data_IF_479132532599
#
_entry.id   IF_479132532599
#
_cell.length_a   1.000
_cell.length_b   1.000
_cell.length_c   1.000
_cell.angle_alpha   90.00
_cell.angle_beta   90.00
_cell.angle_gamma   90.00
#
_symmetry.space_group_name_H-M   'P 1'
#
loop_
_entity.id
_entity.type
_entity.pdbx_description
1 polymer ?
#
# COMPACT_ATOMS: atom_id res chain seq x y z
N UNK A 1 6.60 -18.18 -24.02
CA UNK A 1 7.10 -16.78 -24.50
C UNK A 1 7.95 -15.83 -23.31
N UNK A 2 9.04 -15.94 -23.21
CA UNK A 2 9.92 -15.45 -21.63
C UNK A 2 9.51 -14.40 -21.57
N UNK A 3 8.47 -13.85 -20.87
CA UNK A 3 8.30 -12.33 -20.60
C UNK A 3 9.59 -12.27 -19.38
N UNK A 4 9.99 -10.93 -19.35
CA UNK A 4 10.91 -11.00 -18.49
C UNK A 4 10.26 -10.38 -17.37
N UNK A 5 9.90 -11.31 -16.41
CA UNK A 5 8.97 -11.26 -14.69
C UNK A 5 10.10 -10.44 -14.28
N UNK A 6 10.44 -9.56 -13.85
CA UNK A 6 10.97 -8.97 -12.61
C UNK A 6 10.35 -7.31 -12.30
N UNK A 7 9.67 -7.49 -11.20
CA UNK A 7 9.77 -8.53 -9.81
C UNK A 7 8.10 -8.87 -9.57
N UNK A 8 7.33 -9.88 -10.97
CA UNK A 8 6.22 -10.75 -9.93
C UNK A 8 6.78 -12.02 -9.11
N UNK A 9 7.85 -12.02 -8.88
CA UNK A 9 8.37 -13.36 -8.24
C UNK A 9 8.81 -12.41 -6.37
N UNK A 10 9.03 -11.07 -6.71
CA UNK A 10 9.72 -10.59 -5.08
C UNK A 10 8.63 -10.96 -3.73
N UNK A 11 7.11 -10.94 -3.83
CA UNK A 11 6.36 -10.51 -2.82
C UNK A 11 5.08 -11.05 -3.42
N UNK A 12 4.36 -12.10 -2.50
CA UNK A 12 3.01 -12.73 -3.25
C UNK A 12 1.97 -11.56 -2.35
N UNK A 13 2.29 -10.82 -1.67
CA UNK A 13 1.55 -9.88 -0.69
C UNK A 13 1.25 -8.55 -1.48
N UNK A 14 2.13 -8.36 -2.02
CA UNK A 14 1.89 -7.08 -2.71
C UNK A 14 1.05 -7.15 -3.70
N UNK A 15 0.77 -7.96 -4.81
CA UNK A 15 -0.19 -7.88 -5.70
C UNK A 15 -1.45 -7.73 -5.31
N UNK A 16 -2.01 -7.73 -4.24
CA UNK A 16 -3.44 -7.63 -3.76
C UNK A 16 -3.83 -6.44 -3.27
N UNK A 17 -3.40 -5.76 -1.93
CA UNK A 17 -3.09 -4.43 -2.39
C UNK A 17 -2.89 -3.43 -3.67
N UNK A 18 -2.47 -4.08 -4.27
CA UNK A 18 -2.41 -3.34 -5.99
C UNK A 18 -3.34 -3.49 -6.71
N UNK A 19 -3.92 -4.59 -6.93
CA UNK A 19 -5.20 -5.10 -7.21
C UNK A 19 -6.54 -4.37 -6.58
N UNK A 20 -6.19 -4.35 -5.18
CA UNK A 20 -7.11 -3.77 -4.74
C UNK A 20 -7.58 -2.04 -5.25
N UNK A 21 -6.50 -1.45 -5.49
CA UNK A 21 -6.50 0.24 -5.65
C UNK A 21 -6.25 0.03 -7.30
N UNK A 22 -5.76 -0.31 -7.64
CA UNK A 22 -5.47 -0.71 -8.92
C UNK A 22 -7.59 -1.33 -9.84
N UNK A 23 -8.14 -1.62 -9.14
CA UNK A 23 -9.43 -1.98 -9.24
C UNK A 23 -10.11 -0.97 -9.39
N UNK A 24 -10.16 0.13 -8.67
CA UNK A 24 -10.77 1.71 -9.31
C UNK A 24 -10.70 2.73 -10.69
N UNK A 25 -9.56 1.90 -11.28
CA UNK A 25 -9.58 2.65 -12.59
C UNK A 25 -10.59 2.21 -13.61
N UNK A 26 -10.78 0.54 -13.40
CA UNK A 26 -12.05 0.17 -14.62
C UNK A 26 -13.48 0.43 -14.12
N UNK A 27 -13.69 1.19 -13.14
CA UNK A 27 -14.76 1.29 -12.83
C UNK A 27 -15.43 2.56 -13.43
N UNK A 28 -14.14 3.86 -13.63
CA UNK A 28 -14.26 4.53 -14.32
C UNK A 28 -14.38 4.86 -15.59
N UNK A 29 -13.85 4.13 -15.90
CA UNK A 29 -13.92 3.38 -17.49
C UNK A 29 -15.42 2.95 -17.95
N UNK A 30 -15.81 2.25 -17.04
CA UNK A 30 -17.61 1.53 -17.43
C UNK A 30 -18.33 2.57 -17.27
N UNK A 31 -18.20 3.57 -16.36
CA UNK A 31 -19.60 5.12 -16.32
C UNK A 31 -20.05 4.77 -14.93
N UNK A 32 -19.49 3.93 -14.10
CA UNK A 32 -20.01 4.06 -12.80
C UNK A 32 -19.15 4.74 -11.93
N UNK A 33 -18.49 5.65 -12.27
CA UNK A 33 -17.55 6.80 -10.99
C UNK A 33 -16.70 6.12 -10.59
N UNK A 34 -15.95 6.50 -9.40
CA UNK A 34 -14.68 5.96 -8.60
C UNK A 34 -15.48 5.22 -7.52
N UNK A 35 -15.19 3.78 -8.07
CA UNK A 35 -16.00 3.20 -6.93
C UNK A 35 -14.86 1.58 -6.89
N UNK A 36 -15.07 1.28 -5.65
CA UNK A 36 -13.90 0.47 -5.14
C UNK A 36 -14.87 -1.10 -5.38
N UNK A 37 -15.23 -1.92 -6.99
CA UNK A 37 -15.34 -3.29 -6.63
C UNK A 37 -16.23 -4.25 -5.47
N UNK A 38 -14.80 -4.57 -4.96
CA UNK A 38 -14.77 -5.44 -3.90
C UNK A 38 -15.41 -5.37 -2.79
N UNK A 39 -16.03 -3.92 -2.68
CA UNK A 39 -16.58 -3.25 -1.27
C UNK A 39 -17.78 -2.96 -1.81
N UNK A 40 -18.40 -2.25 -3.22
CA UNK A 40 -19.03 -1.54 -3.63
C UNK A 40 -19.40 -0.13 -2.80
N UNK A 41 -18.53 0.36 -2.14
CA UNK A 41 -18.37 1.69 -1.72
C UNK A 41 -17.75 3.03 -3.01
N UNK A 42 -18.41 3.66 -2.69
CA UNK A 42 -17.65 5.15 -3.38
C UNK A 42 -16.49 5.07 -2.55
N UNK A 43 -15.29 5.36 -3.27
CA UNK A 43 -13.93 5.81 -2.89
C UNK A 43 -13.96 7.22 -3.04
N UNK A 44 -13.40 8.17 -1.76
CA UNK A 44 -13.59 9.38 -1.67
C UNK A 44 -11.80 9.97 -2.30
N UNK A 45 -11.13 8.64 -2.66
CA UNK A 45 -9.90 9.10 -3.18
C UNK A 45 -9.50 8.97 -4.47
N UNK A 46 -8.73 10.52 -5.43
CA UNK A 46 -8.23 10.44 -6.46
C UNK A 46 -7.68 9.24 -7.56
N UNK A 47 -6.86 8.33 -6.05
CA UNK A 47 -6.29 7.63 -6.63
C UNK A 47 -6.13 6.63 -7.68
N UNK A 48 -7.42 6.32 -8.37
CA UNK A 48 -7.86 5.76 -9.38
C UNK A 48 -7.72 6.37 -10.98
N UNK A 49 -8.12 7.48 -10.74
CA UNK A 49 -7.73 8.48 -12.31
C UNK A 49 -6.26 8.22 -12.92
N UNK A 50 -4.94 8.38 -11.74
CA UNK A 50 -3.41 7.95 -12.17
C UNK A 50 -3.27 6.65 -13.10
N UNK A 51 -4.31 5.89 -12.29
CA UNK A 51 -4.29 4.35 -13.08
C UNK A 51 -4.89 4.23 -14.35
N UNK A 52 -6.01 4.66 -14.95
CA UNK A 52 -6.79 4.74 -15.66
C UNK A 52 -5.81 4.62 -17.25
N UNK A 53 -4.56 5.48 -17.65
CA UNK A 53 -4.23 5.27 -18.96
C UNK A 53 -3.42 3.49 -18.96
N UNK A 54 -2.96 3.40 -17.60
CA UNK A 54 -2.59 1.87 -17.53
C UNK A 54 -3.72 0.68 -17.55
N UNK A 55 -4.99 1.08 -17.18
CA UNK A 55 -5.79 0.01 -17.00
C UNK A 55 -6.33 -0.41 -18.14
N UNK A 56 -6.18 0.71 -19.43
CA UNK A 56 -7.11 0.62 -20.57
C UNK A 56 -6.42 -0.16 -21.82
N UNK A 57 -5.67 -0.64 -21.96
CA UNK A 57 -4.50 -0.88 -22.95
C UNK A 57 -4.06 -2.11 -22.54
N UNK A 58 -3.99 -2.97 -21.31
CA UNK A 58 -2.64 -3.97 -20.85
C UNK A 58 -3.77 -4.93 -19.95
N UNK A 59 -3.72 -6.22 -20.06
CA UNK A 59 -3.81 -7.01 -18.99
C UNK A 59 -4.02 -6.49 -17.55
N UNK A 60 -4.74 -6.46 -16.33
CA UNK A 60 -4.87 -5.82 -15.35
C UNK A 60 -3.96 -6.21 -15.01
N UNK A 61 -2.87 -6.95 -14.67
CA UNK A 61 -1.69 -6.92 -14.31
C UNK A 61 -0.36 -6.28 -14.90
N UNK A 62 -0.29 -6.47 -15.97
CA UNK A 62 0.21 -5.46 -16.98
C UNK A 62 1.04 -4.56 -16.16
N UNK A 63 -0.55 -3.51 -16.27
CA UNK A 63 -1.12 -2.28 -16.48
C UNK A 63 -0.72 -1.64 -14.95
N UNK A 64 -0.52 -2.58 -13.84
CA UNK A 64 -0.31 -2.35 -12.52
C UNK A 64 1.15 -2.64 -12.37
N UNK A 65 1.83 -2.82 -13.00
CA UNK A 65 3.08 -3.23 -13.12
C UNK A 65 4.16 -1.49 -13.81
N UNK A 66 3.29 -1.60 -15.10
CA UNK A 66 3.85 -0.38 -15.88
C UNK A 66 3.22 0.45 -15.04
N UNK A 67 2.50 0.82 -14.63
CA UNK A 67 1.71 2.43 -13.80
C UNK A 67 3.09 2.33 -12.47
N UNK A 68 3.21 1.10 -11.33
CA UNK A 68 4.41 1.19 -10.54
C UNK A 68 5.62 1.78 -10.92
N UNK A 69 6.46 1.08 -12.47
CA UNK A 69 7.45 1.18 -12.86
C UNK A 69 7.47 2.58 -13.83
N UNK A 70 6.78 3.16 -13.59
CA UNK A 70 6.45 4.73 -14.40
C UNK A 70 6.85 5.29 -13.13
N UNK A 71 6.18 5.76 -12.32
CA UNK A 71 6.51 6.16 -10.86
C UNK A 71 8.10 5.61 -10.55
N UNK A 72 8.85 4.57 -10.40
CA UNK A 72 9.98 4.30 -10.37
C UNK A 72 10.77 5.11 -11.13
N UNK A 73 10.85 5.34 -12.78
CA UNK A 73 11.67 6.02 -13.96
C UNK A 73 11.58 7.51 -13.31
N UNK A 74 10.31 8.05 -12.60
CA UNK A 74 10.07 8.73 -11.84
C UNK A 74 10.90 9.75 -11.23
N UNK A 75 11.02 8.51 -10.20
CA UNK A 75 12.00 8.71 -9.19
C UNK A 75 13.06 8.99 -9.49
N UNK A 76 13.56 7.85 -10.07
CA UNK A 76 15.05 8.06 -10.66
C UNK A 76 15.62 9.25 -11.36
N UNK A 77 14.83 9.84 -12.49
CA UNK A 77 14.67 10.92 -13.25
C UNK A 77 14.92 11.95 -12.06
N UNK A 78 13.88 12.34 -11.15
CA UNK A 78 13.87 13.31 -9.95
C UNK A 78 14.94 13.33 -9.82
N UNK A 79 15.78 12.59 -9.10
CA UNK A 79 17.05 12.32 -8.26
C UNK A 79 18.03 12.57 -9.64
N UNK A 80 18.26 12.21 -10.36
CA UNK A 80 19.30 11.97 -11.17
C UNK A 80 19.10 13.67 -11.52
N UNK A 81 18.35 14.47 -11.82
CA UNK A 81 18.45 15.84 -12.69
C UNK A 81 18.79 16.57 -11.60
N UNK A 82 19.00 16.10 -10.29
CA UNK A 82 19.90 17.23 -9.39
C UNK A 82 20.97 16.99 -8.55
N UNK A 83 21.18 15.43 -8.51
CA UNK A 83 22.63 14.74 -7.93
C UNK A 83 23.59 14.72 -9.09
N UNK A 84 24.48 15.52 -9.26
CA UNK A 84 25.47 15.42 -9.98
C UNK A 84 26.82 15.18 -9.30
N UNK A 85 26.55 14.06 -8.45
CA UNK A 85 28.16 13.46 -7.75
C UNK A 85 27.66 11.84 -8.45
N UNK A 86 28.37 11.31 -9.27
CA UNK A 86 28.27 9.90 -9.68
C UNK A 86 27.94 8.65 -8.75
N UNK A 87 28.46 8.50 -7.44
CA UNK A 87 28.18 7.48 -6.67
C UNK A 87 26.92 7.91 -6.19
N UNK A 88 26.08 9.35 -5.77
CA UNK A 88 24.91 9.37 -5.11
C UNK A 88 24.14 9.27 -6.39
N UNK A 89 24.23 9.50 -7.35
CA UNK A 89 23.50 9.71 -8.41
C UNK A 89 22.69 8.34 -8.79
N UNK A 90 23.65 7.09 -8.33
CA UNK A 90 22.92 6.05 -8.47
C UNK A 90 22.59 5.54 -7.50
N UNK A 91 23.27 5.59 -6.14
CA UNK A 91 23.40 4.65 -5.00
C UNK A 91 21.82 4.94 -4.47
N UNK A 92 21.50 6.13 -4.14
CA UNK A 92 20.22 6.89 -3.44
C UNK A 92 19.05 6.36 -4.17
N UNK A 93 18.68 6.48 -5.80
CA UNK A 93 17.26 5.39 -6.66
C UNK A 93 17.95 4.16 -6.13
N UNK A 94 18.65 3.17 -6.55
CA UNK A 94 18.89 2.21 -5.61
C UNK A 94 18.55 1.72 -4.28
N UNK A 95 18.96 2.66 -3.58
CA UNK A 95 18.58 2.30 -1.77
C UNK A 95 17.05 2.21 -2.30
N UNK A 96 16.52 3.68 -2.41
CA UNK A 96 15.20 3.61 -2.17
C UNK A 96 14.28 2.25 -3.31
N UNK A 97 14.50 1.53 -4.55
CA UNK A 97 14.27 0.82 -5.47
C UNK A 97 13.90 -0.46 -4.81
N UNK A 98 15.17 -0.61 -3.46
CA UNK A 98 15.16 -1.95 -2.93
C UNK A 98 14.41 -1.95 -1.91
N UNK A 99 14.22 -0.93 -0.84
CA UNK A 99 13.30 -0.87 -0.20
C UNK A 99 11.82 -2.05 0.08
N UNK A 100 11.44 -2.60 0.92
CA UNK A 100 10.70 -3.81 0.83
C UNK A 100 9.42 -2.47 0.81
N UNK A 101 8.78 -1.44 1.62
CA UNK A 101 7.52 -0.57 1.55
C UNK A 101 7.55 -0.35 0.42
N UNK A 102 8.61 0.60 -0.41
CA UNK A 102 8.66 0.88 -1.73
C UNK A 102 8.55 -0.09 -2.88
N UNK A 103 8.81 -1.75 -2.80
CA UNK A 103 8.44 -2.49 -3.50
C UNK A 103 6.92 -2.94 -3.45
N UNK A 104 5.87 -2.44 -2.03
CA UNK A 104 4.88 -3.15 -2.38
C UNK A 104 4.07 -2.12 -3.05
N UNK A 105 2.97 -2.90 -3.92
CA UNK A 105 2.03 -1.81 -5.01
C UNK A 105 1.05 -1.44 -4.17
N UNK A 106 1.81 -0.40 -3.82
CA UNK A 106 0.40 0.70 -2.86
C UNK A 106 0.69 2.34 -3.19
N UNK A 107 -0.52 3.16 -2.37
CA UNK A 107 -0.41 4.44 -3.04
C UNK A 107 0.66 5.60 -2.67
N UNK A 108 0.87 4.82 -1.02
CA UNK A 108 1.88 5.47 -0.44
C UNK A 108 3.46 5.70 -1.05
N UNK A 109 4.06 4.87 -1.64
CA UNK A 109 5.31 5.11 -3.03
C UNK A 109 4.95 6.18 -3.91
N UNK A 110 3.96 6.24 -4.18
CA UNK A 110 3.63 6.65 -5.66
C UNK A 110 3.19 8.44 -5.11
N UNK A 111 2.71 8.75 -3.83
CA UNK A 111 2.44 9.58 -3.42
C UNK A 111 3.75 10.32 -3.05
N UNK A 112 4.61 9.70 -2.34
CA UNK A 112 6.27 9.89 -2.10
C UNK A 112 6.79 10.60 -3.28
N UNK A 113 6.58 9.94 -4.67
CA UNK A 113 7.50 10.27 -5.37
C UNK A 113 6.58 11.41 -6.05
N UNK A 114 5.35 11.77 -6.23
CA UNK A 114 4.46 12.79 -6.54
C UNK A 114 5.32 13.83 -5.58
N UNK A 115 4.74 13.92 -4.25
CA UNK A 115 5.50 14.87 -3.12
C UNK A 115 6.90 15.12 -3.64
N UNK A 116 7.51 14.43 -3.90
CA UNK A 116 8.85 15.01 -4.67
C UNK A 116 8.81 16.18 -5.92
N UNK A 117 8.70 14.98 -7.00
CA UNK A 117 7.78 15.88 -8.03
C UNK A 117 7.22 17.33 -8.21
N UNK A 118 6.36 17.24 -7.14
CA UNK A 118 5.63 18.35 -7.70
C UNK A 118 5.84 19.49 -6.40
N UNK A 119 7.19 19.21 -5.28
CA UNK A 119 7.72 20.04 -4.79
C UNK A 119 8.53 20.38 -5.52
N UNK A 120 9.26 19.94 -6.43
CA UNK A 120 10.48 20.18 -7.45
C UNK A 120 9.45 21.31 -8.17
N UNK A 121 8.94 21.01 -8.82
CA UNK A 121 7.77 22.05 -9.71
C UNK A 121 7.17 23.14 -9.01
N UNK A 122 7.16 23.09 -7.91
CA UNK A 122 6.88 24.32 -6.63
C UNK A 122 7.92 25.31 -7.20
N UNK A 123 9.34 24.65 -6.69
CA UNK A 123 10.16 25.16 -6.37
C UNK A 123 11.02 25.48 -7.88
N UNK A 124 11.10 25.51 -8.61
CA UNK A 124 11.74 25.68 -9.54
C UNK A 124 10.85 26.30 -10.76
N UNK A 125 9.91 26.15 -10.95
CA UNK A 125 8.50 27.14 -12.08
C UNK A 125 7.61 27.60 -11.24
N UNK A 126 7.12 27.29 -10.87
CA UNK A 126 5.72 28.05 -10.32
C UNK A 126 6.44 28.94 -8.85
N UNK A 127 7.67 28.94 -8.70
CA UNK A 127 8.34 30.55 -7.92
C UNK A 127 8.01 30.81 -6.59
N UNK A 128 7.51 29.49 -6.39
CA UNK A 128 7.43 29.01 -5.06
C UNK A 128 6.21 29.90 -4.47
N UNK A 129 4.90 30.28 -5.03
CA UNK A 129 3.86 30.91 -4.82
C UNK A 129 3.01 30.47 -4.42
N UNK A 130 2.39 31.26 -2.96
CA UNK A 130 1.84 30.42 -1.43
C UNK A 130 0.58 29.46 -2.19
N UNK A 131 -0.08 29.71 -3.20
CA UNK A 131 -1.48 29.38 -3.96
C UNK A 131 -1.22 28.20 -4.93
N UNK A 132 0.11 28.09 -5.41
CA UNK A 132 0.05 26.69 -6.16
C UNK A 132 0.59 25.52 -4.87
N UNK A 133 1.47 26.05 -3.95
CA UNK A 133 1.96 25.26 -2.26
C UNK A 133 0.14 25.06 -1.93
N UNK A 134 -0.87 25.44 -1.84
CA UNK A 134 -1.85 24.69 -1.46
C UNK A 134 -2.56 23.81 -2.73
N UNK A 135 -2.52 23.86 -3.82
CA UNK A 135 -3.39 23.70 -4.93
C UNK A 135 -2.67 22.06 -4.82
N UNK A 136 -1.15 22.23 -4.82
CA UNK A 136 -0.24 20.87 -4.71
C UNK A 136 -0.85 19.79 -3.34
N UNK A 137 -1.02 20.28 -2.88
CA UNK A 137 -1.34 19.74 -1.12
C UNK A 137 -2.99 19.27 -1.51
N UNK A 138 -3.59 20.42 -1.63
CA UNK A 138 -5.12 19.56 -2.05
C UNK A 138 -5.09 18.36 -2.92
N UNK A 139 -4.15 18.57 -4.21
CA UNK A 139 -4.50 17.46 -5.22
C UNK A 139 -3.76 16.48 -4.10
N UNK A 140 -2.65 16.31 -3.48
CA UNK A 140 -1.78 15.41 -2.85
C UNK A 140 -3.13 14.49 -1.81
N UNK A 141 -4.12 15.45 -0.78
CA UNK A 141 -4.97 14.91 0.08
C UNK A 141 -5.79 14.38 -0.96
N UNK A 142 -6.13 14.93 -2.32
CA UNK A 142 -7.32 14.45 -2.75
C UNK A 142 -7.48 12.93 -3.68
N UNK A 143 -5.68 12.35 -4.05
CA UNK A 143 -5.27 11.68 -4.60
C UNK A 143 -5.32 10.49 -2.97
N UNK A 144 -5.27 10.46 -1.90
CA UNK A 144 -5.53 9.57 -0.43
C UNK A 144 -5.72 10.21 0.50
N UNK A 145 -6.20 10.37 1.12
CA UNK A 145 -6.22 11.17 2.05
C UNK A 145 -5.31 11.05 3.15
N UNK A 146 -5.43 9.91 4.30
CA UNK A 146 -4.13 9.91 4.99
C UNK A 146 -2.86 9.99 4.58
N UNK A 147 -2.49 9.61 3.23
CA UNK A 147 -0.89 9.55 2.97
C UNK A 147 -0.93 10.43 2.29
N UNK A 148 -1.90 11.65 1.98
CA UNK A 148 -1.63 12.87 1.12
C UNK A 148 -1.45 13.90 2.39
N UNK A 149 -2.47 13.80 3.82
CA UNK A 149 -1.92 14.33 4.00
C UNK A 149 -0.53 14.61 5.00
N UNK A 150 0.27 13.41 4.92
CA UNK A 150 1.31 12.77 5.51
C UNK A 150 2.71 13.23 4.68
N UNK A 151 2.28 13.55 3.44
CA UNK A 151 3.22 13.87 2.16
C UNK A 151 3.40 15.24 2.56
N UNK A 152 2.31 16.08 2.89
CA UNK A 152 1.95 17.38 3.14
C UNK A 152 3.00 18.02 4.24
N UNK A 153 2.72 17.14 5.32
CA UNK A 153 3.23 17.14 6.94
C UNK A 153 4.83 16.91 6.36
N UNK A 154 5.37 16.05 5.57
CA UNK A 154 6.54 15.77 5.62
C UNK A 154 7.31 16.81 4.70
N UNK A 155 6.46 17.24 4.12
CA UNK A 155 7.01 18.68 2.66
C UNK A 155 7.06 19.69 4.16
N UNK A 156 6.19 19.85 5.17
CA UNK A 156 6.23 20.91 6.51
C UNK A 156 7.39 20.42 7.13
N UNK A 157 7.83 19.54 7.55
CA UNK A 157 8.69 19.23 8.10
C UNK A 157 10.29 19.44 7.72
N UNK A 158 10.05 19.36 6.44
CA UNK A 158 11.34 19.69 5.82
C UNK A 158 11.62 21.56 5.78
N UNK A 159 10.70 21.91 5.31
CA UNK A 159 10.26 23.41 5.41
C UNK A 159 10.64 23.85 7.17
N UNK A 160 10.33 23.42 7.98
CA UNK A 160 10.45 23.54 9.60
C UNK A 160 9.56 24.31 9.86
N UNK A 161 8.01 23.91 9.11
CA UNK A 161 7.13 25.06 9.48
C UNK A 161 5.60 23.93 10.23
N UNK A 162 5.89 22.68 10.54
CA UNK A 162 5.12 21.86 11.33
C UNK A 162 5.42 22.79 12.78
N UNK A 163 6.06 22.51 13.48
CA UNK A 163 6.56 24.05 14.31
C UNK A 163 7.20 25.05 14.00
N UNK A 164 6.37 26.35 14.44
CA UNK A 164 7.26 27.71 14.64
C UNK A 164 6.45 28.26 15.69
N UNK A 165 7.36 28.80 16.45
CA UNK A 165 7.36 29.26 17.62
C UNK A 165 6.19 30.74 17.78
N UNK A 166 5.57 31.03 16.76
CA UNK A 166 4.61 32.23 16.20
C UNK A 166 3.40 31.49 16.88
N UNK A 167 2.58 32.34 17.51
CA UNK A 167 1.52 32.35 17.80
C UNK A 167 0.20 32.14 17.51
N UNK A 168 0.56 32.48 16.00
CA UNK A 168 -0.79 32.19 15.12
C UNK A 168 -0.72 30.71 14.56
N UNK A 169 0.47 29.97 14.57
CA UNK A 169 0.69 28.26 14.09
C UNK A 169 -0.09 27.91 15.42
N UNK A 170 0.45 28.23 16.30
CA UNK A 170 -0.10 27.27 18.03
C UNK A 170 -1.73 27.85 17.58
N UNK A 171 -2.54 28.71 17.46
CA UNK A 171 -3.41 28.74 17.23
C UNK A 171 -4.27 28.24 16.00
N UNK A 172 -4.06 27.93 15.04
CA UNK A 172 -4.28 27.50 13.70
C UNK A 172 -4.19 25.78 14.46
N UNK A 173 -3.16 25.13 14.69
CA UNK A 173 -3.17 23.88 15.31
C UNK A 173 -4.02 23.63 16.59
N UNK A 174 -4.19 24.53 17.23
CA UNK A 174 -5.41 24.36 18.26
C UNK A 174 -6.66 24.43 17.91
N UNK A 175 -7.03 25.26 16.75
CA UNK A 175 -8.02 25.37 15.69
C UNK A 175 -8.22 24.10 14.98
N UNK A 176 -7.21 23.15 14.09
CA UNK A 176 -7.10 22.18 14.09
C UNK A 176 -7.67 21.16 14.30
N UNK A 177 -7.25 21.05 15.88
CA UNK A 177 -7.69 19.65 16.90
C UNK A 177 -8.94 20.34 17.08
N UNK A 178 -9.29 21.20 17.23
CA UNK A 178 -10.79 21.37 18.02
C UNK A 178 -11.77 21.36 16.99
N UNK A 179 -11.51 21.74 15.74
CA UNK A 179 -12.04 20.87 13.99
C UNK A 179 -12.21 19.68 14.09
N UNK A 180 -10.97 18.73 14.18
CA UNK A 180 -11.13 17.19 14.34
C UNK A 180 -12.20 16.93 15.11
N UNK A 181 -12.11 17.29 16.38
CA UNK A 181 -12.95 16.66 17.45
C UNK A 181 -13.97 17.31 17.67
N UNK A 182 -14.36 18.31 17.06
CA UNK A 182 -15.83 18.52 16.28
C UNK A 182 -16.50 17.59 15.19
N UNK A 183 -15.70 17.17 14.38
CA UNK A 183 -15.92 16.54 13.30
C UNK A 183 -16.19 14.77 14.06
N UNK A 184 -14.73 14.46 15.12
CA UNK A 184 -15.43 13.35 15.80
C UNK A 184 -16.46 12.86 16.12
N UNK A 185 -16.91 14.27 17.17
CA UNK A 185 -18.46 14.26 18.16
C UNK A 185 -19.17 14.19 17.22
N UNK A 186 -19.59 15.29 16.04
CA UNK A 186 -21.38 15.04 15.13
C UNK A 186 -21.09 14.06 14.44
N UNK A 187 -19.83 13.72 14.25
CA UNK A 187 -20.44 12.42 12.68
C UNK A 187 -19.51 10.90 13.50
N UNK A 188 -19.77 10.51 14.51
CA UNK A 188 -18.99 9.24 15.13
C UNK A 188 -19.43 8.07 14.21
N UNK A 189 -20.11 8.17 12.99
CA UNK A 189 -19.99 7.24 12.32
C UNK A 189 -19.36 7.15 11.15
N UNK A 190 -18.69 7.99 10.75
CA UNK A 190 -18.25 8.10 9.93
C UNK A 190 -16.89 7.13 10.02
N UNK A 191 -16.81 6.37 8.70
CA UNK A 191 -15.59 5.36 8.57
C UNK A 191 -14.67 5.59 9.07
N UNK A 192 -14.27 7.01 8.57
CA UNK A 192 -12.72 7.48 8.85
C UNK A 192 -12.16 7.82 10.58
N UNK A 193 -13.15 7.83 11.13
CA UNK A 193 -13.39 8.58 12.85
C UNK A 193 -13.28 7.09 13.16
N UNK A 194 -14.13 6.10 13.07
CA UNK A 194 -14.18 5.29 13.92
C UNK A 194 -13.04 4.36 13.39
N UNK A 195 -12.49 4.33 12.64
CA UNK A 195 -10.98 3.66 11.99
C UNK A 195 -10.19 4.54 12.70
N UNK A 196 -10.14 5.59 13.18
CA UNK A 196 -8.94 6.53 13.87
C UNK A 196 -9.52 6.55 15.33
N UNK A 197 -10.28 5.91 15.81
CA UNK A 197 -10.77 5.87 16.89
C UNK A 197 -10.08 4.71 17.38
N UNK A 198 -10.43 3.47 16.59
CA UNK A 198 -10.16 1.81 16.78
C UNK A 198 -8.56 2.21 17.01
N UNK A 199 -7.87 3.00 15.40
CA UNK A 199 -6.30 2.79 15.84
C UNK A 199 -5.84 3.29 17.35
N UNK A 200 -6.70 4.62 17.49
CA UNK A 200 -5.77 5.28 18.21
C UNK A 200 -6.04 4.28 20.02
N UNK A 201 -7.20 4.11 19.93
CA UNK A 201 -7.35 2.86 21.22
C UNK A 201 -6.72 1.73 20.93
N UNK A 202 -6.58 0.89 19.96
CA UNK A 202 -5.64 -0.10 19.92
C UNK A 202 -4.15 0.16 19.19
N UNK A 203 -3.78 1.08 19.58
CA UNK A 203 -2.29 1.35 19.57
C UNK A 203 -1.26 0.59 19.76
N UNK A 204 -0.33 -0.26 18.56
CA UNK A 204 0.22 -0.78 18.72
C UNK A 204 1.76 -0.81 18.59
N UNK A 205 2.63 -1.09 19.29
CA UNK A 205 4.30 -1.22 18.62
C UNK A 205 4.89 -1.82 17.84
N UNK A 206 4.40 -3.06 17.78
CA UNK A 206 3.74 -3.47 16.27
C UNK A 206 4.52 -3.13 15.05
N UNK A 207 3.60 -1.56 14.72
CA UNK A 207 3.54 -1.17 13.78
C UNK A 207 5.21 -0.51 13.50
N UNK A 208 5.51 0.26 14.04
CA UNK A 208 6.89 0.87 13.84
C UNK A 208 7.72 -0.32 14.24
N UNK A 209 7.84 -1.47 14.92
CA UNK A 209 8.98 -2.47 14.93
C UNK A 209 8.82 -3.48 13.31
N UNK A 210 7.75 -3.10 12.75
CA UNK A 210 7.15 -3.81 11.22
C UNK A 210 8.11 -2.92 10.33
N UNK A 211 7.81 -1.69 10.48
CA UNK A 211 8.08 -0.57 9.61
C UNK A 211 9.50 -0.78 9.51
N UNK A 212 10.27 -0.70 10.60
CA UNK A 212 11.68 -0.56 11.05
C UNK A 212 12.54 -2.05 10.54
N UNK A 213 11.73 -3.27 10.38
CA UNK A 213 11.97 -4.12 9.91
C UNK A 213 12.28 -4.64 8.58
N UNK A 214 11.59 -3.59 8.07
CA UNK A 214 11.45 -3.62 6.20
C UNK A 214 12.14 -3.09 5.35
N UNK A 215 12.31 -0.97 6.50
CA UNK A 215 12.63 0.01 5.49
C UNK A 215 13.55 0.40 7.21
N UNK A 216 13.62 -0.02 7.80
CA UNK A 216 14.81 1.14 9.02
C UNK A 216 16.16 1.11 8.30
N UNK A 217 16.87 0.38 7.71
CA UNK A 217 18.16 0.43 7.30
C UNK A 217 18.11 1.86 5.99
N UNK A 218 16.83 1.63 4.86
CA UNK A 218 16.64 2.63 4.11
C UNK A 218 16.45 3.66 5.03
N UNK A 219 15.70 3.84 5.69
CA UNK A 219 15.77 5.22 6.84
C UNK A 219 16.82 5.59 7.29
N UNK A 220 17.40 4.63 8.10
CA UNK A 220 18.96 4.98 8.82
C UNK A 220 20.33 5.74 7.63
N UNK A 221 20.39 5.25 6.75
CA UNK A 221 21.05 5.60 5.44
C UNK A 221 20.88 6.71 5.25
N UNK A 222 19.34 7.31 4.67
CA UNK A 222 18.53 8.53 4.43
C UNK A 222 19.17 9.16 5.50
N UNK A 223 19.22 9.17 6.98
CA UNK A 223 19.21 10.06 7.65
C UNK A 223 20.85 10.48 8.20
N UNK A 224 21.88 9.44 8.03
CA UNK A 224 23.08 9.47 8.00
C UNK A 224 23.85 10.24 6.38
N UNK A 225 23.24 10.23 5.52
CA UNK A 225 23.61 11.12 4.57
C UNK A 225 23.09 12.55 4.96
N UNK A 226 22.24 12.62 5.40
CA UNK A 226 21.84 14.26 5.64
C UNK A 226 22.22 14.52 7.12
N UNK A 227 23.55 13.87 7.70
CA UNK A 227 23.22 14.24 9.12
C UNK A 227 24.08 15.65 9.20
N UNK A 228 24.60 16.09 8.56
CA UNK A 228 25.22 17.31 8.71
C UNK A 228 24.01 18.47 8.76
N UNK A 229 23.00 18.27 8.60
CA UNK A 229 22.14 18.91 7.94
C UNK A 229 20.71 18.68 9.99
N UNK A 230 21.30 17.99 10.21
CA UNK A 230 20.05 17.84 11.21
C UNK A 230 20.16 18.87 12.14
N UNK A 231 19.19 19.86 12.80
CA UNK A 231 19.32 20.60 13.11
C UNK A 231 18.19 20.15 14.20
N UNK A 232 18.33 21.09 15.81
CA UNK A 232 17.63 20.63 16.81
C UNK A 232 15.56 21.15 15.81
N UNK A 233 15.71 21.65 15.56
CA UNK A 233 14.13 22.44 14.84
C UNK A 233 13.87 21.25 13.69
N UNK A 234 14.44 20.52 12.87
CA UNK A 234 14.40 19.70 12.20
C UNK A 234 14.18 18.50 12.84
N UNK A 235 15.08 17.81 14.33
CA UNK A 235 13.98 16.58 15.05
C UNK A 235 12.92 16.79 15.20
N UNK A 236 13.13 18.28 16.31
CA UNK A 236 11.26 18.24 16.62
C UNK A 236 10.19 17.76 15.81
N UNK A 237 10.60 19.07 14.32
CA UNK A 237 9.20 18.63 13.68
C UNK A 237 9.07 17.28 12.70
N UNK A 238 10.53 16.48 12.61
CA UNK A 238 10.62 14.82 12.22
C UNK A 238 9.81 14.09 13.32
N UNK A 239 10.20 14.29 14.62
CA UNK A 239 9.65 13.60 15.13
C UNK A 239 7.61 13.71 15.86
N UNK A 240 7.05 15.12 14.98
CA UNK A 240 6.09 15.02 15.26
C UNK A 240 5.46 14.34 13.81
N UNK A 241 6.30 14.55 13.04
CA UNK A 241 6.37 14.12 11.75
C UNK A 241 5.73 12.42 12.12
N UNK A 242 6.88 11.79 12.63
CA UNK A 242 6.67 10.41 13.09
C UNK A 242 5.31 9.98 14.22
N UNK A 243 5.10 10.72 15.18
CA UNK A 243 4.26 10.39 15.90
C UNK A 243 2.59 10.76 14.78
N UNK A 244 2.88 11.84 13.99
CA UNK A 244 1.41 11.84 13.06
C UNK A 244 1.35 10.72 12.64
N UNK A 245 2.44 9.82 11.47
CA UNK A 245 2.51 8.96 11.33
C UNK A 245 1.78 7.60 12.02
N UNK A 246 2.33 7.54 13.12
CA UNK A 246 1.91 6.43 13.67
C UNK A 246 0.36 6.58 14.61
N UNK A 247 0.26 7.91 14.46
CA UNK A 247 -1.07 7.47 14.76
C UNK A 247 -2.21 7.27 14.08
N UNK A 248 -1.87 7.67 12.11
CA UNK A 248 -2.77 7.31 11.68
C UNK A 248 -2.48 5.59 11.30
N UNK A 249 -1.49 5.05 12.31
CA UNK A 249 -1.39 3.45 12.52
C UNK A 249 -0.79 2.31 11.72
N UNK A 250 -0.75 2.79 10.30
CA UNK A 250 -0.25 2.09 9.35
C UNK A 250 1.38 1.92 9.05
N UNK A 251 1.54 0.61 9.61
CA UNK A 251 3.25 0.64 9.02
C UNK A 251 3.92 1.12 7.81
N UNK A 252 2.89 1.33 6.67
CA UNK A 252 3.57 1.58 5.82
C UNK A 252 3.07 3.14 5.50
N UNK A 253 2.49 3.46 6.24
CA UNK A 253 2.62 4.95 6.07
C UNK A 253 3.67 5.61 6.74
N UNK A 254 4.84 5.28 7.23
CA UNK A 254 5.99 5.55 8.25
C UNK A 254 7.13 5.84 6.97
N UNK A 255 6.49 5.14 5.79
CA UNK A 255 7.15 5.45 4.45
C UNK A 255 7.40 6.94 3.98
N UNK A 256 6.71 7.45 3.99
CA UNK A 256 6.46 9.43 4.16
C UNK A 256 7.69 10.14 5.16
N UNK A 257 8.12 8.90 6.34
CA UNK A 257 9.23 9.99 6.77
C UNK A 257 10.90 9.84 5.42
N UNK A 258 10.96 9.44 4.45
CA UNK A 258 11.86 9.46 3.81
C UNK A 258 11.48 10.61 3.09
N UNK A 259 10.53 11.40 2.76
CA UNK A 259 10.42 12.50 2.06
C UNK A 259 11.41 13.56 2.48
N UNK A 260 11.15 14.35 4.04
CA UNK A 260 12.35 15.15 4.04
C UNK A 260 14.39 14.84 4.14
N UNK A 261 14.23 13.98 4.21
CA UNK A 261 15.69 13.48 3.90
C UNK A 261 16.03 13.64 2.41
N UNK A 262 15.34 12.95 1.76
CA UNK A 262 15.09 13.11 0.58
C UNK A 262 15.17 14.55 -0.13
N UNK A 263 14.13 15.44 0.01
CA UNK A 263 14.13 16.84 0.06
C UNK A 263 15.74 17.33 0.17
N UNK A 264 16.38 17.35 1.71
CA UNK A 264 17.47 17.62 1.64
C UNK A 264 18.89 16.90 0.63
N UNK A 265 18.51 16.25 0.57
CA UNK A 265 19.42 15.86 -0.59
C UNK A 265 19.39 16.22 -1.86
N UNK A 266 18.28 16.65 -2.63
CA UNK A 266 17.92 17.20 -3.73
C UNK A 266 18.64 18.61 -4.23
N UNK A 267 18.00 19.24 -2.32
CA UNK A 267 18.11 21.01 -2.71
C UNK A 267 19.93 21.26 -1.76
N UNK A 268 20.52 20.68 -1.22
CA UNK A 268 21.74 20.47 -0.87
C UNK A 268 22.54 19.21 -1.42
N UNK A 269 23.08 19.00 -2.77
CA UNK A 269 23.85 18.22 -3.27
C UNK A 269 25.32 18.06 -3.22
N UNK A 270 25.66 19.13 -3.52
CA UNK A 270 27.17 19.32 -3.35
C UNK A 270 27.73 19.77 -2.19
N UNK A 271 26.73 19.79 -0.77
CA UNK A 271 26.99 19.63 0.84
C UNK A 271 26.84 18.06 1.66
N UNK A 272 26.47 16.99 0.38
CA UNK A 272 26.44 15.65 0.78
C UNK A 272 27.98 15.14 1.26
N UNK A 273 27.68 14.28 2.30
CA UNK A 273 29.20 13.40 2.34
C UNK A 273 29.22 12.24 1.09
N UNK A 274 30.31 12.16 0.48
CA UNK A 274 30.72 10.95 0.07
C UNK A 274 30.72 9.42 0.44
N UNK A 275 29.64 9.00 0.97
CA UNK A 275 29.32 7.95 1.60
C UNK A 275 29.77 6.73 0.54
N UNK A 276 31.30 6.14 0.63
CA UNK A 276 31.63 5.12 -0.05
C UNK A 276 30.74 3.71 0.36
N UNK A 277 30.27 3.99 1.54
CA UNK A 277 29.76 2.73 2.34
C UNK A 277 27.97 2.34 2.02
N UNK A 278 27.36 3.28 1.47
CA UNK A 278 26.00 3.45 0.69
C UNK A 278 25.43 1.34 -0.01
N UNK A 279 26.65 1.09 -0.40
CA UNK A 279 26.64 -0.35 -1.25
C UNK A 279 26.10 -1.30 0.12
N UNK A 280 26.55 -0.99 1.51
CA UNK A 280 26.03 -1.78 2.49
C UNK A 280 25.00 -2.32 2.29
N UNK A 281 24.10 -1.07 2.98
CA UNK A 281 22.36 -0.87 3.07
C UNK A 281 21.95 -1.13 1.67
N UNK A 282 22.16 -0.76 0.83
CA UNK A 282 21.86 -1.45 -0.83
C UNK A 282 22.07 -2.57 -0.77
N UNK A 283 23.34 -3.79 -0.35
CA UNK A 283 23.37 -5.01 -0.79
C UNK A 283 22.76 -5.45 0.49
N UNK A 284 22.07 -4.83 1.31
CA UNK A 284 21.14 -5.92 2.22
C UNK A 284 19.39 -5.66 1.91
N UNK A 285 19.70 -4.61 1.62
CA UNK A 285 18.29 -4.57 1.04
C UNK A 285 18.09 -5.35 -0.30
N UNK A 286 18.93 -5.44 -1.25
CA UNK A 286 18.98 -6.20 -2.24
C UNK A 286 19.18 -7.47 -1.99
N UNK A 287 19.64 -8.08 -0.51
CA UNK A 287 19.67 -9.75 -0.56
C UNK A 287 18.44 -10.10 0.46
N UNK A 288 18.01 -9.22 1.22
CA UNK A 288 16.50 -9.55 1.90
C UNK A 288 15.61 -9.50 1.01
N UNK A 289 15.48 -8.10 0.39
CA UNK A 289 13.85 -7.89 -0.13
C UNK A 289 13.60 -8.58 -2.10
N UNK A 290 15.48 -8.79 -2.32
CA UNK A 290 15.44 -9.03 -3.91
C UNK A 290 15.25 -10.81 -4.12
N UNK A 291 17.33 -11.10 -3.08
CA UNK A 291 17.13 -12.44 -3.83
C UNK A 291 16.98 -13.07 -2.81
N UNK A 292 16.86 -12.98 -1.71
CA UNK A 292 15.84 -13.92 -0.86
C UNK A 292 14.87 -14.47 -0.90
N UNK A 293 13.45 -13.24 -1.06
CA UNK A 293 12.64 -13.85 -1.76
C UNK A 293 12.91 -15.31 -3.01
N UNK A 294 13.83 -14.61 -3.82
CA UNK A 294 13.56 -15.63 -5.47
C UNK A 294 14.21 -17.41 -4.41
N UNK A 295 15.18 -17.14 -3.90
CA UNK A 295 15.61 -18.37 -2.89
C UNK A 295 14.19 -19.21 -2.45
N UNK A 296 13.17 -18.29 -1.55
CA UNK A 296 12.08 -18.79 -1.18
C UNK A 296 11.20 -19.62 -2.03
N UNK A 297 10.92 -18.77 -3.06
CA UNK A 297 10.31 -19.58 -4.45
C UNK A 297 11.20 -20.82 -4.66
N UNK A 298 12.00 -21.03 -4.72
CA UNK A 298 13.14 -22.37 -5.58
C UNK A 298 12.50 -23.06 -4.56
N UNK A 299 12.66 -22.68 -3.39
CA UNK A 299 12.83 -23.93 -2.18
C UNK A 299 11.21 -24.44 -1.72
N UNK A 300 10.06 -23.48 -2.59
CA UNK A 300 8.68 -23.94 -1.86
C UNK A 300 8.05 -23.87 -3.70
N UNK A 301 8.14 -24.48 -4.67
CA UNK A 301 7.98 -24.53 -6.02
C UNK A 301 6.27 -25.15 -5.59
N UNK A 302 6.48 -26.05 -5.06
CA UNK A 302 4.96 -26.80 -5.32
C UNK A 302 3.75 -25.81 -4.49
N UNK A 303 4.26 -25.24 -3.43
CA UNK A 303 3.35 -24.54 -3.07
C UNK A 303 3.02 -23.10 -4.05
N UNK A 304 4.03 -22.52 -4.57
CA UNK A 304 4.13 -21.32 -5.56
C UNK A 304 3.03 -21.48 -6.60
N UNK A 305 3.27 -23.16 -7.61
CA UNK A 305 2.24 -23.80 -8.32
C UNK A 305 1.12 -23.71 -7.66
N UNK A 306 0.63 -24.28 -6.51
CA UNK A 306 -0.52 -23.91 -5.58
C UNK A 306 -1.20 -22.87 -6.09
N UNK A 307 -0.92 -21.83 -5.47
CA UNK A 307 -0.95 -20.41 -5.81
C UNK A 307 -1.31 -19.99 -7.15
N UNK A 308 -0.58 -20.15 -8.10
CA UNK A 308 -0.82 -19.52 -9.76
C UNK A 308 -2.78 -20.60 -9.90
N UNK A 309 -2.08 -21.70 -9.77
CA UNK A 309 -3.69 -22.93 -10.10
C UNK A 309 -4.80 -22.17 -9.29
N UNK A 310 -4.81 -21.96 -7.92
CA UNK A 310 -5.72 -21.10 -7.31
C UNK A 310 -6.28 -19.92 -8.35
N UNK A 311 -5.58 -19.08 -8.57
CA UNK A 311 -5.76 -17.70 -9.43
C UNK A 311 -6.32 -18.53 -11.08
N UNK A 312 -6.17 -19.60 -11.39
CA UNK A 312 -6.37 -19.68 -12.73
C UNK A 312 -7.76 -20.24 -12.17
N UNK A 313 -8.41 -21.17 -11.60
CA UNK A 313 -9.35 -22.06 -11.32
C UNK A 313 -10.29 -20.46 -10.69
N UNK A 314 -9.88 -19.90 -9.83
CA UNK A 314 -11.42 -18.60 -8.98
C UNK A 314 -11.58 -17.94 -10.47
N UNK A 315 -10.40 -17.71 -11.42
CA UNK A 315 -10.37 -16.64 -12.62
C UNK A 315 -11.60 -17.02 -13.42
N UNK A 316 -11.62 -18.77 -13.27
CA UNK A 316 -12.44 -19.05 -14.74
C UNK A 316 -13.98 -19.56 -14.27
N UNK A 317 -14.03 -19.42 -12.51
CA UNK A 317 -15.30 -19.50 -11.97
C UNK A 317 -15.76 -18.37 -12.26
N UNK A 318 -15.60 -17.26 -11.86
CA UNK A 318 -15.47 -15.84 -11.52
C UNK A 318 -16.62 -15.66 -13.67
N UNK A 319 -15.38 -15.96 -14.40
CA UNK A 319 -16.41 -15.89 -15.76
C UNK A 319 -17.50 -16.49 -16.25
N UNK A 320 -17.15 -17.97 -15.76
CA UNK A 320 -18.67 -18.53 -15.69
C UNK A 320 -19.57 -17.87 -15.10
N UNK A 321 -19.67 -17.72 -13.52
CA UNK A 321 -21.26 -16.86 -12.64
C UNK A 321 -20.91 -15.75 -13.11
N UNK A 322 -20.39 -15.29 -14.13
CA UNK A 322 -20.82 -13.58 -14.14
C UNK A 322 -21.73 -13.47 -15.97
N UNK A 323 -21.56 -14.73 -16.56
CA UNK A 323 -21.94 -14.99 -17.62
C UNK A 323 -23.38 -15.31 -17.04
N UNK A 324 -24.21 -15.13 -16.11
CA UNK A 324 -25.74 -15.39 -16.06
C UNK A 324 -26.02 -14.11 -14.98
N UNK A 325 -27.24 -13.68 -16.16
CA UNK A 325 -27.37 -11.73 -15.36
C UNK A 325 -28.64 -12.17 -14.55
N UNK A 326 -28.67 -13.36 -13.75
CA UNK A 326 -29.88 -13.53 -12.31
C UNK A 326 -29.18 -13.61 -11.36
N UNK A 327 -28.63 -12.74 -10.59
CA UNK A 327 -26.70 -12.78 -10.01
C UNK A 327 -27.03 -13.41 -8.82
N UNK A 328 -26.43 -14.75 -8.38
CA UNK A 328 -25.41 -14.53 -7.00
C UNK A 328 -24.06 -14.15 -7.09
N UNK A 329 -23.60 -13.54 -6.38
CA UNK A 329 -22.47 -12.66 -6.16
C UNK A 329 -21.25 -13.98 -5.81
N UNK A 330 -19.93 -13.91 -6.23
CA UNK A 330 -18.85 -14.50 -6.08
C UNK A 330 -18.03 -13.87 -5.38
N UNK A 331 -17.91 -14.62 -4.13
CA UNK A 331 -17.25 -13.62 -2.75
C UNK A 331 -15.89 -14.75 -2.35
N UNK A 332 -14.81 -14.19 -2.40
CA UNK A 332 -12.88 -14.17 -2.44
C UNK A 332 -12.33 -13.77 -1.27
N UNK A 333 -11.80 -14.16 -0.46
CA UNK A 333 -10.55 -13.72 0.38
C UNK A 333 -9.75 -12.47 -0.26
N UNK A 334 -9.00 -12.16 0.72
CA UNK A 334 -8.41 -11.00 0.79
C UNK A 334 -6.93 -11.37 0.29
N UNK A 335 -6.63 -12.66 -0.05
CA UNK A 335 -4.90 -13.22 0.06
C UNK A 335 -5.04 -13.82 -1.07
N UNK A 336 -6.13 -13.68 -1.93
CA UNK A 336 -5.92 -14.74 -3.25
C UNK A 336 -6.96 -14.42 -4.63
N UNK A 337 -6.93 -12.31 -4.73
CA UNK A 337 -7.91 -12.16 -5.58
C UNK A 337 -7.12 -11.58 -6.70
N UNK A 338 -6.73 -12.05 -7.67
CA UNK A 338 -5.68 -12.11 -8.71
C UNK A 338 -6.30 -10.49 -9.10
N UNK A 339 -5.61 -10.00 -9.55
CA UNK A 339 -5.94 -8.81 -10.47
C UNK A 339 -6.77 -8.67 -11.83
N UNK A 340 -6.96 -9.54 -12.10
CA UNK A 340 -7.87 -9.81 -13.31
C UNK A 340 -9.67 -10.30 -13.10
N UNK A 341 -9.59 -10.32 -11.32
CA UNK A 341 -11.28 -9.61 -10.95
C UNK A 341 -11.62 -8.44 -10.67
N UNK A 342 -10.61 -7.66 -11.43
CA UNK A 342 -10.74 -6.00 -11.37
C UNK A 342 -11.78 -6.00 -12.38
N UNK A 343 -12.96 -6.83 -12.86
CA UNK A 343 -13.95 -6.11 -13.88
C UNK A 343 -15.34 -6.71 -13.71
N UNK A 344 -15.03 -7.60 -12.50
CA UNK A 344 -16.78 -8.07 -12.30
C UNK A 344 -17.47 -7.34 -11.19
N UNK A 345 -18.31 -6.66 -11.70
CA UNK A 345 -19.49 -6.41 -10.62
C UNK A 345 -20.07 -7.33 -10.10
N UNK A 346 -19.85 -7.93 -10.02
CA UNK A 346 -20.23 -9.55 -8.84
C UNK A 346 -19.63 -9.99 -8.20
N UNK A 347 -18.55 -9.93 -8.34
CA UNK A 347 -17.56 -9.89 -6.96
C UNK A 347 -17.24 -9.14 -6.03
N UNK A 348 -16.92 -9.60 -4.77
CA UNK A 348 -17.04 -9.33 -3.22
C UNK A 348 -15.52 -9.87 -2.84
N UNK A 349 -15.00 -9.03 -1.93
CA UNK A 349 -14.16 -9.26 -0.75
C UNK A 349 -14.44 -9.74 0.63
N UNK A 350 -13.70 -11.06 0.75
CA UNK A 350 -14.27 -11.28 2.53
C UNK A 350 -12.70 -11.18 3.33
N UNK A 351 -12.76 -9.80 3.70
CA UNK A 351 -11.86 -9.45 4.85
C UNK A 351 -11.52 -10.02 6.14
N UNK A 352 -10.83 -11.17 6.66
CA UNK A 352 -10.08 -11.63 7.45
C UNK A 352 -9.53 -10.97 7.82
N UNK A 353 -9.52 -10.87 9.15
CA UNK A 353 -8.46 -9.69 10.31
C UNK A 353 -8.40 -10.75 10.96
N UNK A 354 -7.48 -11.09 12.21
CA UNK A 354 -7.33 -11.81 13.29
C UNK A 354 -8.30 -12.61 13.96
N UNK A 355 -9.08 -11.64 14.63
CA UNK A 355 -10.26 -12.12 15.39
C UNK A 355 -11.54 -12.01 14.52
N UNK A 356 -11.71 -10.98 13.22
CA UNK A 356 -12.82 -10.68 12.63
C UNK A 356 -13.00 -11.18 11.20
N UNK A 357 -13.87 -11.85 10.63
CA UNK A 357 -14.49 -11.76 9.44
C UNK A 357 -15.40 -10.18 9.09
N UNK A 358 -15.15 -9.80 8.33
CA UNK A 358 -15.91 -8.63 7.93
C UNK A 358 -16.45 -8.65 6.12
N UNK A 359 -17.41 -8.36 6.13
CA UNK A 359 -18.36 -8.71 4.81
C UNK A 359 -18.83 -7.45 4.11
N UNK A 360 -18.42 -6.68 3.26
CA UNK A 360 -18.70 -5.31 2.45
C UNK A 360 -20.46 -5.35 1.72
N UNK A 361 -20.51 -6.34 1.63
CA UNK A 361 -21.81 -6.78 0.76
C UNK A 361 -23.09 -7.64 1.87
N UNK A 362 -24.45 -7.56 1.65
CA UNK A 362 -25.41 -8.87 1.77
C UNK A 362 -24.99 -9.89 1.32
N UNK A 363 -25.24 -11.46 1.92
CA UNK A 363 -25.36 -12.58 1.32
C UNK A 363 -26.53 -12.41 0.90
N UNK A 364 -26.69 -13.42 -0.19
CA UNK A 364 -27.98 -13.86 -0.89
C UNK A 364 -27.99 -15.75 -1.30
N UNK A 365 -28.85 -16.27 -1.04
CA UNK A 365 -29.22 -17.96 -1.84
C UNK A 365 -28.53 -17.80 -3.11
N UNK A 366 -27.71 -18.48 -3.30
CA UNK A 366 -26.90 -19.23 -4.69
C UNK A 366 -25.38 -18.24 -4.80
N UNK A 367 -25.04 -17.13 -3.83
CA UNK A 367 -24.16 -16.62 -3.54
C UNK A 367 -22.44 -17.83 -3.25
N UNK A 368 -21.45 -17.67 -4.41
CA UNK A 368 -20.59 -18.73 -4.16
C UNK A 368 -19.15 -18.03 -3.27
N UNK A 369 -18.72 -18.74 -2.55
CA UNK A 369 -17.24 -18.19 -1.01
C UNK A 369 -16.13 -19.20 -1.80
N UNK A 370 -15.26 -18.41 -1.98
CA UNK A 370 -13.72 -18.96 -2.23
C UNK A 370 -12.89 -18.70 -0.95
N UNK A 371 -12.35 -19.84 -0.67
CA UNK A 371 -11.56 -19.62 0.47
C UNK A 371 -10.77 -20.54 0.15
N UNK A 372 -8.97 -20.25 1.01
CA UNK A 372 -7.99 -20.94 0.37
C UNK A 372 -7.01 -21.52 1.85
N UNK A 373 -7.34 -21.14 2.96
CA UNK A 373 -6.91 -21.60 4.11
C UNK A 373 -7.83 -22.22 5.32
N UNK A 374 -7.63 -23.36 5.62
CA UNK A 374 -8.75 -24.19 6.70
C UNK A 374 -8.88 -23.35 7.66
N UNK A 375 -7.92 -22.58 8.05
CA UNK A 375 -8.21 -20.77 9.67
C UNK A 375 -9.37 -20.52 8.97
N UNK A 376 -9.17 -20.20 7.50
CA UNK A 376 -10.12 -18.52 7.50
C UNK A 376 -11.95 -19.45 7.33
N UNK A 377 -11.55 -20.61 6.49
CA UNK A 377 -12.89 -21.81 6.08
C UNK A 377 -13.70 -21.67 7.46
N UNK A 378 -12.63 -22.12 9.10
CA UNK A 378 -13.39 -22.00 10.04
C UNK A 378 -14.00 -20.76 10.89
N UNK A 379 -13.45 -19.68 10.65
CA UNK A 379 -13.42 -18.23 10.89
C UNK A 379 -15.01 -17.86 10.01
N UNK A 380 -14.92 -18.64 8.26
CA UNK A 380 -16.26 -18.43 8.05
C UNK A 380 -17.70 -18.90 8.47
N UNK A 381 -16.76 -20.11 8.53
CA UNK A 381 -18.64 -21.36 9.20
C UNK A 381 -18.69 -20.54 10.50
N UNK A 382 -17.74 -20.35 11.14
CA UNK A 382 -18.52 -19.38 12.82
C UNK A 382 -19.48 -18.14 12.20
N UNK A 383 -18.82 -17.27 11.56
CA UNK A 383 -19.70 -16.39 10.96
C UNK A 383 -20.96 -16.50 10.48
N UNK A 384 -20.87 -17.89 9.60
CA UNK A 384 -22.27 -18.38 8.80
C UNK A 384 -23.42 -18.55 9.82
N UNK A 385 -22.63 -19.10 10.87
CA UNK A 385 -22.98 -19.80 12.10
C UNK A 385 -24.10 -18.41 13.04
N UNK A 386 -23.06 -17.12 13.08
CA UNK A 386 -23.48 -16.32 14.12
C UNK A 386 -24.18 -15.31 13.57
N UNK A 387 -24.99 -15.58 12.38
CA UNK A 387 -25.41 -14.70 11.26
C UNK A 387 -26.70 -15.53 10.73
N UNK A 388 -27.09 -16.79 10.80
CA UNK A 388 -28.18 -17.89 10.73
C UNK A 388 -28.10 -17.75 8.98
N UNK A 389 -26.91 -17.93 8.43
CA UNK A 389 -26.61 -17.95 6.98
C UNK A 389 -26.41 -19.73 6.90
N UNK A 390 -27.50 -20.07 6.17
CA UNK A 390 -27.52 -21.36 5.39
C UNK A 390 -26.38 -21.47 4.41
N UNK A 391 -25.51 -22.50 4.49
CA UNK A 391 -24.39 -23.17 3.49
C UNK A 391 -24.69 -24.04 3.12
N UNK A 392 -23.94 -24.49 1.90
CA UNK A 392 -23.82 -25.94 1.49
C UNK A 392 -22.13 -25.89 1.95
N UNK A 393 -22.37 -27.64 2.28
CA UNK A 393 -21.10 -28.45 2.61
C UNK A 393 -19.74 -27.61 1.80
N UNK A 394 -18.70 -27.26 2.07
CA UNK A 394 -17.54 -26.97 1.45
C UNK A 394 -17.14 -27.70 0.28
N UNK A 395 -17.26 -27.20 -1.09
CA UNK A 395 -16.30 -27.97 -1.81
C UNK A 395 -14.74 -27.59 -2.18
N UNK A 396 -14.35 -29.10 -1.74
CA UNK A 396 -12.72 -28.70 -1.68
C UNK A 396 -12.18 -29.03 -3.33
N UNK A 397 -11.89 -28.00 -4.10
CA UNK A 397 -11.61 -27.59 -4.87
C UNK A 397 -9.79 -27.79 -5.58
N UNK A 398 -8.88 -27.99 -4.36
CA UNK A 398 -7.51 -27.99 -4.49
C UNK A 398 -7.43 -28.40 -3.08
N UNK A 399 -6.38 -29.60 -3.47
CA UNK A 399 -6.21 -30.24 -1.93
C UNK A 399 -5.06 -29.66 -1.25
N UNK A 400 -5.05 -29.33 0.27
CA UNK A 400 -4.17 -28.31 0.48
C UNK A 400 -2.71 -28.69 0.44
N UNK A 401 -1.93 -27.78 -0.09
CA UNK A 401 -0.21 -28.06 -0.20
C UNK A 401 0.27 -26.64 0.81
N UNK A 402 1.01 -27.68 1.85
CA UNK A 402 1.54 -27.15 3.12
C UNK A 402 2.95 -26.41 2.67
N UNK A 403 3.59 -24.80 2.96
CA UNK A 403 4.55 -24.54 2.58
C UNK A 403 5.58 -25.41 3.48
N UNK A 404 6.80 -25.55 2.93
CA UNK A 404 8.03 -26.05 3.78
C UNK A 404 8.71 -25.00 4.57
N UNK A 405 8.83 -25.02 5.87
CA UNK A 405 9.56 -24.17 6.65
C UNK A 405 11.06 -23.86 6.21
N UNK A 406 10.54 -22.41 5.54
CA UNK A 406 11.93 -21.82 4.97
C UNK A 406 12.40 -20.90 6.34
N UNK A 407 13.80 -20.43 6.41
CA UNK A 407 14.27 -19.46 7.17
C UNK A 407 13.11 -17.70 7.33
N UNK A 408 12.41 -17.81 6.41
CA UNK A 408 11.23 -17.01 6.31
C UNK A 408 9.97 -17.67 7.66
N UNK A 409 9.57 -19.02 7.10
CA UNK A 409 8.57 -19.60 7.76
C UNK A 409 8.92 -19.16 9.42
N UNK A 410 9.95 -19.24 9.99
CA UNK A 410 10.45 -18.60 11.58
C UNK A 410 9.75 -17.32 11.66
N UNK A 411 9.91 -16.54 10.79
CA UNK A 411 9.76 -14.98 10.58
C UNK A 411 8.27 -14.75 10.63
N UNK A 412 7.71 -15.17 9.46
CA UNK A 412 6.25 -15.21 9.39
C UNK A 412 5.48 -16.12 9.44
N UNK A 413 5.74 -17.05 10.62
CA UNK A 413 4.59 -18.20 10.81
C UNK A 413 3.92 -18.71 9.93
N UNK A 414 4.47 -18.55 8.11
CA UNK A 414 4.26 -19.79 7.34
C UNK A 414 4.28 -21.36 7.41
N UNK A 415 3.37 -22.00 8.21
CA UNK A 415 2.91 -23.21 8.62
C UNK A 415 1.55 -23.64 7.42
N UNK A 416 0.96 -22.33 6.79
CA UNK A 416 -0.27 -22.30 6.62
C UNK A 416 -0.30 -23.40 5.15
N UNK A 417 -1.12 -24.48 5.54
CA UNK A 417 -1.67 -25.09 4.40
C UNK A 417 -2.18 -24.50 3.15
N UNK A 418 -1.96 -24.67 1.93
CA UNK A 418 -2.91 -23.42 1.03
C UNK A 418 -3.88 -24.79 0.17
N UNK A 419 -4.68 -24.56 0.04
CA UNK A 419 -6.09 -24.98 -0.76
C UNK A 419 -6.92 -24.58 -1.12
N UNK A 420 -8.11 -24.96 -2.02
CA UNK A 420 -9.39 -24.59 -2.52
C UNK A 420 -10.70 -24.55 -1.95
N UNK A 421 -11.31 -24.02 -1.35
CA UNK A 421 -12.46 -24.02 -1.39
C UNK A 421 -13.84 -23.64 -1.74
N UNK A 422 -15.16 -23.94 -2.20
CA UNK A 422 -16.18 -23.61 -2.50
C UNK A 422 -17.29 -23.42 -1.77
N UNK A 423 -18.04 -22.76 -1.46
CA UNK A 423 -18.99 -22.75 -0.61
C UNK A 423 -19.93 -22.10 -1.39
N UNK A 424 -21.67 -22.44 -1.33
CA UNK A 424 -22.48 -21.49 -1.62
C UNK A 424 -23.63 -21.60 -0.62
N UNK A 425 -24.28 -20.39 -0.92
CA UNK A 425 -25.35 -19.73 0.63
C UNK A 425 -26.94 -20.51 -0.42
N UNK A 426 -27.50 -21.17 0.60
CA UNK A 426 -28.32 -21.56 0.41
C UNK A 426 -29.61 -20.38 0.40
#
# INVERSE_FOLDING_TARGET
>A
MAAIYFPKFLCPLNELDGAWFFSQAPSVLQGGGMFNYFTNFHTPAFYGWLQIPFATHLTSISGVHLFYFTFSLLLIYTLASRIDSTHLFLSIPLLILTDKVILLQRPEPVILILALVLYQLWNTMLNRKWYWGVAISVFLCSLHIPPGLLAVAAVFCYEGWLIQRDRRYVYLGIGGIILLLSFYLLFPENIFISTLEFRLTHFTVKTPLTFLAYSGVTLVALLTIIRKFITKKFIVNYLILLAFALVLGAYYYLLLLFIPPLLIILYNPKKLPQLKWLFIPIAFNLVVNVIHPLYTHIENSEYCMQVNEIIEKTSKLETEYLSHSEIPHFFIENNIAPASFIQGTNCRMLLFEPDKLQIFDKMVSGDKIAITTSQKLKQFQNYAHQNNLSILQPNEVLHPVEGKLSLQSLYTQRTDSLGLWILTVL
#
